data_IF_576812058474
#
_entry.id   IF_576812058474
#
_cell.length_a   1.000
_cell.length_b   1.000
_cell.length_c   1.000
_cell.angle_alpha   90.00
_cell.angle_beta   90.00
_cell.angle_gamma   90.00
#
_symmetry.space_group_name_H-M   'P 1'
#
loop_
_entity.id
_entity.type
_entity.pdbx_description
1 polymer ?
#
# COMPACT_ATOMS: atom_id res chain seq x y z
N UNK A 1 10.50 -22.12 -8.43
CA UNK A 1 11.58 -22.53 -9.52
C UNK A 1 11.56 -21.65 -10.14
N UNK A 2 12.36 -21.41 -11.09
CA UNK A 2 13.11 -20.04 -11.59
C UNK A 2 13.05 -20.39 -13.27
N UNK A 3 12.26 -18.99 -14.16
CA UNK A 3 12.72 -20.03 -16.18
C UNK A 3 14.13 -19.26 -16.30
N UNK A 4 14.81 -19.87 -17.43
CA UNK A 4 15.96 -19.20 -17.94
C UNK A 4 16.17 -17.80 -18.12
N UNK A 5 15.39 -16.86 -17.84
CA UNK A 5 15.73 -15.22 -17.30
C UNK A 5 15.48 -15.14 -15.73
N UNK A 6 15.37 -16.13 -14.94
CA UNK A 6 15.13 -15.81 -13.37
C UNK A 6 14.52 -15.69 -12.51
N UNK A 7 13.24 -15.23 -13.68
CA UNK A 7 11.90 -14.92 -12.80
C UNK A 7 11.22 -16.56 -11.95
N UNK A 8 11.03 -15.88 -10.81
CA UNK A 8 10.33 -16.77 -10.09
C UNK A 8 8.87 -17.31 -10.81
N UNK A 9 8.51 -18.40 -11.55
CA UNK A 9 8.06 -19.22 -11.74
C UNK A 9 6.65 -19.66 -11.24
N UNK A 10 6.92 -20.12 -9.87
CA UNK A 10 6.40 -21.19 -9.04
C UNK A 10 7.47 -20.93 -7.68
N UNK A 11 6.17 -21.09 -6.60
CA UNK A 11 6.75 -21.06 -5.40
C UNK A 11 6.03 -21.98 -4.60
N UNK A 12 6.70 -23.21 -3.83
CA UNK A 12 6.26 -23.91 -3.07
C UNK A 12 6.50 -23.86 -1.25
N UNK A 13 5.19 -23.84 -0.80
CA UNK A 13 5.36 -23.71 0.46
C UNK A 13 4.86 -24.81 1.48
N UNK A 14 5.95 -25.41 1.91
CA UNK A 14 5.91 -26.92 2.86
C UNK A 14 5.30 -26.56 4.23
N UNK A 15 4.24 -26.81 4.95
CA UNK A 15 3.91 -26.83 6.23
C UNK A 15 4.21 -27.97 7.18
N UNK A 16 4.39 -29.47 6.18
CA UNK A 16 4.42 -30.69 6.75
C UNK A 16 2.61 -31.23 6.89
N UNK A 17 1.76 -30.35 6.49
CA UNK A 17 0.42 -30.74 6.60
C UNK A 17 -0.25 -30.22 4.75
N UNK A 18 0.47 -29.39 4.09
CA UNK A 18 -0.22 -28.98 2.76
C UNK A 18 0.62 -27.87 2.42
N UNK A 19 0.74 -27.69 1.02
CA UNK A 19 1.73 -27.51 0.18
C UNK A 19 0.72 -26.29 -0.22
N UNK A 20 1.30 -25.19 -0.23
CA UNK A 20 1.04 -23.78 -1.03
C UNK A 20 1.63 -23.56 -2.03
N UNK A 21 0.88 -23.72 -3.49
CA UNK A 21 1.67 -23.32 -3.98
C UNK A 21 1.25 -22.16 -4.89
N UNK A 22 2.54 -21.26 -5.21
CA UNK A 22 2.25 -19.76 -5.83
C UNK A 22 2.75 -19.89 -7.14
N UNK A 23 2.00 -19.63 -8.42
CA UNK A 23 2.59 -19.93 -9.68
C UNK A 23 2.22 -18.64 -10.44
N UNK A 24 3.49 -18.26 -11.28
CA UNK A 24 3.36 -16.97 -12.04
C UNK A 24 3.34 -17.14 -13.33
N UNK A 25 2.62 -17.08 -14.31
CA UNK A 25 2.75 -16.62 -16.11
C UNK A 25 3.36 -15.20 -16.20
N UNK A 26 3.94 -15.24 -17.22
CA UNK A 26 4.49 -14.03 -17.79
C UNK A 26 3.87 -13.41 -19.11
N UNK A 27 3.88 -12.08 -19.71
CA UNK A 27 3.09 -11.60 -20.91
C UNK A 27 4.09 -12.53 -22.17
N UNK A 28 3.45 -12.52 -23.15
CA UNK A 28 4.57 -12.75 -24.29
C UNK A 28 5.13 -11.68 -24.93
N UNK A 29 6.23 -11.83 -25.13
CA UNK A 29 7.14 -10.75 -25.94
C UNK A 29 6.61 -10.27 -27.48
N UNK A 30 6.87 -9.72 -28.03
CA UNK A 30 6.79 -8.93 -29.60
C UNK A 30 6.99 -10.14 -30.52
N UNK A 31 7.98 -10.62 -30.04
CA UNK A 31 8.98 -12.19 -31.23
C UNK A 31 8.17 -12.92 -30.60
N UNK A 32 7.23 -14.07 -31.12
CA UNK A 32 6.94 -15.32 -31.24
C UNK A 32 8.32 -16.26 -30.32
N UNK A 33 7.65 -16.94 -29.35
CA UNK A 33 9.04 -17.48 -28.26
C UNK A 33 9.65 -16.83 -27.64
N UNK A 34 9.14 -15.29 -27.61
CA UNK A 34 9.72 -14.34 -26.14
C UNK A 34 8.69 -13.83 -25.36
N UNK A 35 9.64 -13.49 -24.04
CA UNK A 35 8.72 -13.07 -23.04
C UNK A 35 9.20 -11.87 -22.26
N UNK A 36 8.52 -11.37 -21.56
CA UNK A 36 8.45 -9.96 -20.89
C UNK A 36 8.51 -10.26 -18.95
N UNK A 37 9.12 -9.12 -18.42
CA UNK A 37 9.11 -9.55 -16.68
C UNK A 37 7.38 -9.06 -16.00
N UNK A 38 6.62 -8.55 -17.08
CA UNK A 38 5.19 -8.38 -16.45
C UNK A 38 4.37 -9.70 -16.51
N UNK A 39 4.34 -9.91 -14.79
CA UNK A 39 3.19 -10.47 -14.73
C UNK A 39 1.99 -11.04 -15.17
N UNK A 40 1.66 -12.00 -15.94
CA UNK A 40 0.17 -11.67 -16.51
C UNK A 40 -1.17 -12.49 -16.15
N UNK A 41 -0.59 -13.68 -15.25
CA UNK A 41 -1.29 -14.09 -13.79
C UNK A 41 -0.60 -14.69 -12.70
N UNK A 42 -1.18 -14.56 -11.65
CA UNK A 42 -0.56 -15.35 -10.31
C UNK A 42 -1.71 -15.93 -9.89
N UNK A 43 -1.55 -17.80 -9.55
CA UNK A 43 -2.06 -18.65 -9.26
C UNK A 43 -1.79 -19.46 -7.92
N UNK A 44 -2.39 -18.38 -6.72
CA UNK A 44 -2.47 -18.71 -5.36
C UNK A 44 -2.96 -19.90 -5.02
N UNK A 45 -2.10 -21.70 -5.41
CA UNK A 45 -3.43 -22.74 -4.88
C UNK A 45 -4.66 -22.45 -5.49
N UNK A 46 -5.15 -22.39 -6.68
CA UNK A 46 -5.98 -22.35 -7.52
C UNK A 46 -7.17 -21.26 -7.33
N UNK A 47 -6.51 -19.94 -6.62
CA UNK A 47 -6.89 -18.42 -7.00
C UNK A 47 -6.10 -17.89 -7.79
N UNK A 48 -7.06 -17.30 -8.85
CA UNK A 48 -6.18 -17.21 -10.25
C UNK A 48 -6.60 -14.76 -10.10
N UNK A 49 -5.53 -14.32 -10.45
CA UNK A 49 -5.57 -13.09 -10.93
C UNK A 49 -4.61 -12.88 -11.86
N UNK A 50 -5.68 -12.26 -12.78
CA UNK A 50 -5.00 -12.59 -14.23
C UNK A 50 -4.66 -10.38 -14.00
N UNK A 51 -3.55 -10.34 -15.45
CA UNK A 51 -3.79 -9.03 -15.67
C UNK A 51 -3.23 -8.31 -17.07
N UNK A 52 -3.34 -7.54 -17.07
CA UNK A 52 -2.99 -6.73 -18.95
C UNK A 52 -2.43 -5.66 -18.82
N UNK A 53 -1.78 -5.53 -19.76
CA UNK A 53 -1.40 -4.45 -19.65
C UNK A 53 -1.39 -3.40 -20.95
N UNK A 54 -1.09 -1.67 -21.06
CA UNK A 54 -1.66 -0.95 -22.24
C UNK A 54 0.09 -1.04 -22.80
N UNK A 55 0.45 -0.35 -23.87
CA UNK A 55 1.04 -0.06 -24.25
C UNK A 55 3.04 0.57 -23.81
N UNK A 56 2.57 1.55 -23.27
CA UNK A 56 3.68 2.10 -22.01
C UNK A 56 3.76 0.76 -20.60
N UNK A 57 3.28 0.06 -20.64
CA UNK A 57 3.61 -1.31 -19.59
C UNK A 57 2.75 -1.15 -18.12
N UNK A 58 1.63 -0.10 -18.40
CA UNK A 58 0.79 0.48 -17.19
C UNK A 58 0.15 -0.98 -17.05
N UNK A 59 -0.69 -1.13 -15.90
CA UNK A 59 -1.28 -2.46 -15.32
C UNK A 59 -2.68 -1.93 -16.55
N UNK A 60 -3.53 -2.43 -17.39
CA UNK A 60 -4.80 -1.88 -17.72
C UNK A 60 -5.96 -2.83 -17.21
N UNK A 61 -5.65 -4.25 -16.83
CA UNK A 61 -6.87 -4.56 -16.04
C UNK A 61 -6.49 -5.46 -15.32
N UNK A 62 -6.89 -5.44 -13.71
CA UNK A 62 -7.02 -6.92 -12.95
C UNK A 62 -8.25 -7.49 -12.81
N UNK A 63 -7.64 -8.59 -13.16
CA UNK A 63 -9.32 -9.87 -12.90
C UNK A 63 -8.86 -11.02 -11.81
N UNK A 64 -10.12 -10.83 -11.18
CA UNK A 64 -9.63 -11.39 -9.73
C UNK A 64 -11.74 -12.27 -9.51
N UNK A 65 -11.97 -13.38 -9.15
CA UNK A 65 -13.23 -13.98 -9.22
C UNK A 65 -13.97 -13.44 -9.92
N UNK A 66 -13.93 -13.23 -11.14
CA UNK A 66 -14.83 -12.68 -12.28
C UNK A 66 -14.97 -11.68 -12.18
N UNK A 67 -14.71 -10.83 -11.25
CA UNK A 67 -14.69 -9.30 -11.21
C UNK A 67 -13.44 -8.78 -12.27
N UNK A 68 -13.84 -7.39 -12.90
CA UNK A 68 -12.53 -6.58 -13.72
C UNK A 68 -12.34 -5.04 -12.92
N UNK A 69 -11.16 -5.08 -12.73
CA UNK A 69 -10.98 -3.35 -12.57
C UNK A 69 -9.72 -3.22 -13.62
N UNK A 70 -10.38 -1.95 -14.57
CA UNK A 70 -10.09 -1.47 -16.10
C UNK A 70 -9.68 0.09 -15.40
N UNK A 71 -7.90 -0.09 -15.77
CA UNK A 71 -7.61 1.33 -15.38
C UNK A 71 -7.26 2.21 -16.16
N UNK A 72 -7.03 3.52 -16.75
CA UNK A 72 -7.32 4.38 -17.68
C UNK A 72 -5.65 5.55 -17.08
N UNK A 73 -4.96 5.68 -18.05
CA UNK A 73 -3.87 6.87 -17.68
C UNK A 73 -3.55 8.37 -18.58
N UNK A 74 -2.50 9.41 -18.31
CA UNK A 74 -2.42 10.54 -18.50
C UNK A 74 -1.34 9.72 -19.58
N UNK A 75 -0.96 10.96 -20.08
CA UNK A 75 0.75 10.52 -20.90
C UNK A 75 1.81 10.91 -20.06
N UNK A 76 1.54 11.30 -18.98
CA UNK A 76 2.77 11.06 -17.71
C UNK A 76 2.73 9.58 -16.99
N UNK A 77 1.75 8.87 -17.59
CA UNK A 77 1.16 7.35 -16.32
C UNK A 77 0.72 7.33 -15.35
N UNK A 78 0.35 8.66 -14.81
CA UNK A 78 -0.94 9.08 -13.58
C UNK A 78 -2.22 8.13 -14.09
N UNK A 79 -2.77 7.98 -13.26
CA UNK A 79 -4.19 7.13 -13.05
C UNK A 79 -5.17 8.31 -12.76
N UNK A 80 -6.18 8.21 -14.50
CA UNK A 80 -6.89 9.26 -14.12
C UNK A 80 -8.43 9.07 -13.90
N UNK A 81 -8.84 7.65 -14.68
CA UNK A 81 -9.57 6.97 -13.99
C UNK A 81 -9.63 5.04 -13.78
N UNK A 82 -10.47 4.55 -12.95
CA UNK A 82 -10.94 3.14 -13.11
C UNK A 82 -12.10 2.99 -12.67
N UNK A 83 -12.39 1.68 -13.59
CA UNK A 83 -14.11 1.07 -13.52
C UNK A 83 -14.03 0.02 -12.65
N UNK A 84 -14.30 -0.02 -11.39
CA UNK A 84 -13.87 -0.93 -10.64
C UNK A 84 -14.46 -1.55 -9.86
N UNK A 85 -15.13 -2.90 -10.42
CA UNK A 85 -16.05 -3.76 -10.54
C UNK A 85 -16.19 -3.94 -9.03
N UNK A 86 -14.94 -4.54 -8.63
CA UNK A 86 -14.56 -4.93 -7.29
C UNK A 86 -15.64 -3.85 -5.84
N UNK A 87 -15.25 -2.86 -5.94
CA UNK A 87 -15.79 -1.80 -5.43
C UNK A 87 -17.20 -1.67 -5.82
N UNK A 88 -17.73 -1.77 -7.24
CA UNK A 88 -18.46 -2.05 -7.58
C UNK A 88 -19.00 0.16 -7.86
N UNK A 89 -17.82 0.68 -8.33
CA UNK A 89 -18.02 2.43 -8.75
C UNK A 89 -16.91 2.12 -9.82
N UNK A 90 -17.43 3.61 -10.59
CA UNK A 90 -16.23 4.08 -11.28
C UNK A 90 -15.40 5.38 -10.66
N UNK A 91 -14.17 5.09 -11.00
CA UNK A 91 -13.30 6.42 -9.83
C UNK A 91 -12.51 7.58 -10.81
N UNK A 92 -12.49 8.53 -10.65
CA UNK A 92 -11.71 9.57 -11.68
C UNK A 92 -10.98 10.59 -10.93
N UNK A 93 -9.79 10.62 -11.30
CA UNK A 93 -8.82 11.47 -10.67
C UNK A 93 -8.47 12.72 -11.36
N UNK A 94 -8.06 13.84 -11.49
CA UNK A 94 -7.44 15.09 -11.79
C UNK A 94 -6.34 15.73 -11.15
N UNK A 95 -5.43 16.13 -12.34
CA UNK A 95 -4.18 16.30 -11.30
C UNK A 95 -4.03 17.71 -11.86
N UNK A 96 -2.65 18.83 -11.61
CA UNK A 96 -2.36 20.22 -12.09
C UNK A 96 -0.94 19.52 -12.67
N UNK A 97 -0.37 20.04 -13.00
CA UNK A 97 0.82 20.46 -13.69
C UNK A 97 2.29 19.60 -13.34
N UNK A 98 2.25 19.55 -11.78
CA UNK A 98 3.03 19.19 -10.79
C UNK A 98 2.83 18.06 -10.07
N UNK A 99 1.65 17.55 -10.70
CA UNK A 99 1.11 15.94 -10.44
C UNK A 99 0.42 15.60 -9.22
N UNK A 100 0.05 17.29 -8.47
CA UNK A 100 -0.51 17.10 -7.28
C UNK A 100 -1.73 16.60 -7.33
N UNK A 101 -2.55 15.57 -6.97
CA UNK A 101 -4.07 15.15 -6.92
C UNK A 101 -4.96 16.38 -6.56
N UNK A 102 -5.68 16.39 -7.92
CA UNK A 102 -6.45 17.89 -7.08
C UNK A 102 -8.17 17.41 -7.01
N UNK A 103 -8.31 16.42 -7.19
CA UNK A 103 -9.76 15.65 -7.03
C UNK A 103 -9.59 14.36 -7.28
N UNK A 104 -10.47 13.55 -5.99
CA UNK A 104 -10.55 12.07 -6.87
C UNK A 104 -12.49 12.04 -6.23
N UNK A 105 -13.12 11.88 -7.99
CA UNK A 105 -14.58 11.63 -8.28
C UNK A 105 -15.34 10.30 -7.93
N UNK A 106 -15.94 10.13 -7.11
CA UNK A 106 -16.85 8.56 -7.77
C UNK A 106 -17.90 8.33 -8.11
N UNK A 107 -18.06 7.73 -9.01
CA UNK A 107 -19.65 7.64 -10.05
C UNK A 107 -20.00 6.49 -9.81
N UNK A 108 -21.63 5.91 -9.85
CA UNK A 108 -21.96 4.87 -10.31
C UNK A 108 -21.31 3.89 -11.12
N UNK A 109 -20.96 2.62 -10.73
CA UNK A 109 -19.86 1.79 -11.82
C UNK A 109 -20.47 1.87 -13.58
N UNK A 110 -19.47 2.26 -13.75
CA UNK A 110 -19.61 2.12 -15.66
C UNK A 110 -18.72 2.47 -16.48
N UNK A 111 -18.77 1.26 -17.71
CA UNK A 111 -17.01 0.93 -19.14
C UNK A 111 -17.26 2.25 -19.85
N UNK A 112 -18.61 2.85 -19.78
CA UNK A 112 -18.86 3.84 -20.61
C UNK A 112 -18.96 5.27 -20.19
N UNK A 113 -19.67 6.25 -20.66
CA UNK A 113 -19.55 7.60 -20.33
C UNK A 113 -20.49 7.35 -18.68
N UNK A 114 -19.68 8.83 -17.83
CA UNK A 114 -19.60 9.06 -16.64
C UNK A 114 -21.61 9.87 -16.47
N UNK A 115 -22.08 9.40 -15.70
CA UNK A 115 -23.29 9.93 -14.94
C UNK A 115 -23.18 10.88 -14.20
N UNK A 116 -23.60 11.50 -13.35
CA UNK A 116 -23.58 12.27 -12.08
C UNK A 116 -22.96 11.78 -11.10
N UNK A 117 -21.66 12.49 -10.13
CA UNK A 117 -20.94 12.02 -9.12
C UNK A 117 -21.70 11.91 -8.32
N UNK A 118 -21.22 10.81 -7.47
CA UNK A 118 -21.83 10.42 -6.23
C UNK A 118 -20.75 10.65 -4.90
N UNK A 119 -19.60 11.35 -5.31
CA UNK A 119 -19.11 11.66 -3.92
C UNK A 119 -17.49 12.67 -4.88
N UNK A 120 -17.83 13.90 -4.54
CA UNK A 120 -16.20 14.84 -4.64
C UNK A 120 -15.32 14.58 -3.58
N UNK A 121 -14.16 14.41 -3.56
CA UNK A 121 -12.74 14.73 -2.45
C UNK A 121 -12.21 16.04 -3.21
N UNK A 122 -12.06 17.08 -2.68
CA UNK A 122 -10.96 17.92 -3.35
C UNK A 122 -10.00 18.21 -2.43
N UNK A 123 -8.87 18.48 -3.08
CA UNK A 123 -7.03 18.76 -2.46
C UNK A 123 -6.80 20.01 -3.13
N UNK A 124 -6.28 20.74 -2.05
CA UNK A 124 -6.19 22.21 -2.18
C UNK A 124 -4.52 22.43 -1.76
N UNK A 125 -3.85 23.48 -2.68
CA UNK A 125 -2.48 23.77 -2.30
C UNK A 125 -2.55 24.87 -2.41
N UNK A 126 -2.29 25.69 -1.39
CA UNK A 126 -1.91 27.58 -1.54
C UNK A 126 -0.98 27.51 -0.83
N UNK A 127 0.04 26.98 -0.55
CA UNK A 127 1.51 27.44 0.37
C UNK A 127 1.94 27.99 -0.79
N UNK A 128 2.54 28.73 -0.38
CA UNK A 128 3.06 30.11 -1.40
C UNK A 128 4.59 29.82 -1.63
N UNK A 129 5.38 29.08 -1.05
CA UNK A 129 6.40 28.63 -1.28
C UNK A 129 6.39 27.11 -1.62
N UNK A 130 5.99 26.43 -1.27
CA UNK A 130 5.91 24.94 -1.72
C UNK A 130 4.50 24.23 -2.56
N UNK A 131 4.42 24.63 -3.58
CA UNK A 131 3.15 23.90 -4.38
C UNK A 131 2.59 22.51 -4.54
N UNK A 132 3.23 21.25 -3.75
CA UNK A 132 3.09 20.70 -3.50
C UNK A 132 2.59 20.28 -2.06
N UNK A 133 2.61 21.29 -0.86
CA UNK A 133 1.92 21.25 0.04
C UNK A 133 0.40 21.04 0.53
N UNK A 134 -0.02 20.44 0.47
CA UNK A 134 -1.57 19.62 0.96
C UNK A 134 -2.30 20.66 1.70
N UNK A 135 -2.83 21.55 1.68
CA UNK A 135 -3.04 22.88 2.56
C UNK A 135 -4.34 22.19 2.78
N UNK A 136 -5.21 21.69 1.87
CA UNK A 136 -6.60 21.02 2.93
C UNK A 136 -6.89 19.75 1.77
N UNK A 137 -7.42 19.10 2.56
CA UNK A 137 -7.79 17.69 1.84
C UNK A 137 -9.50 17.54 3.00
N UNK A 138 -10.27 17.34 1.38
CA UNK A 138 -12.08 17.69 1.63
C UNK A 138 -12.49 18.52 2.42
N UNK A 139 -11.55 19.86 2.42
CA UNK A 139 -12.10 20.73 3.45
C UNK A 139 -11.55 20.88 4.87
N UNK A 140 -10.66 20.08 5.22
CA UNK A 140 -9.85 20.08 6.65
C UNK A 140 -8.73 20.32 6.18
N UNK A 141 -8.26 21.49 7.17
CA UNK A 141 -7.09 22.07 6.81
C UNK A 141 -6.07 21.12 7.41
N UNK A 142 -4.92 21.30 7.00
CA UNK A 142 -3.86 20.96 7.17
C UNK A 142 -2.92 21.84 7.26
N UNK A 143 -1.74 21.64 8.45
CA UNK A 143 -0.55 22.35 8.52
C UNK A 143 0.38 21.31 8.61
N UNK A 144 1.53 22.65 8.86
CA UNK A 144 2.87 22.13 8.56
C UNK A 144 3.92 22.62 9.06
N UNK A 145 4.88 22.23 9.69
CA UNK A 145 6.43 22.87 10.02
C UNK A 145 7.14 23.30 8.64
N UNK A 146 8.03 24.58 8.89
CA UNK A 146 9.02 24.87 7.87
C UNK A 146 9.69 24.07 6.80
N UNK A 147 9.57 22.47 7.22
CA UNK A 147 10.53 21.31 6.48
C UNK A 147 9.37 20.22 5.77
N UNK A 148 7.86 20.71 5.83
CA UNK A 148 7.03 20.08 5.49
C UNK A 148 6.17 18.45 6.13
N UNK A 149 6.51 18.76 7.19
CA UNK A 149 5.80 17.54 8.42
C UNK A 149 4.49 18.11 8.46
N UNK A 150 3.24 17.56 8.54
CA UNK A 150 2.30 18.28 8.85
C UNK A 150 1.68 18.53 11.11
N UNK A 151 1.10 19.17 10.80
CA UNK A 151 1.22 19.34 12.69
C UNK A 151 -0.08 19.44 13.15
N UNK A 152 -1.12 19.17 11.88
CA UNK A 152 -2.23 19.47 12.59
C UNK A 152 -3.47 19.01 11.18
N UNK A 153 -3.90 17.92 11.82
CA UNK A 153 -4.98 17.24 10.58
C UNK A 153 -6.15 16.93 11.19
N UNK A 154 -7.54 17.18 10.78
CA UNK A 154 -8.68 16.20 11.24
C UNK A 154 -8.74 15.77 12.61
N UNK A 155 -8.59 16.82 13.42
CA UNK A 155 -8.28 16.05 15.07
C UNK A 155 -7.17 16.04 15.72
N UNK A 156 -6.45 15.50 14.91
CA UNK A 156 -5.50 15.35 15.26
C UNK A 156 -4.12 16.34 15.14
N UNK A 157 -3.53 16.48 16.58
CA UNK A 157 -1.95 16.94 16.61
C UNK A 157 -0.52 16.24 16.15
N UNK A 158 0.29 16.62 15.66
CA UNK A 158 1.44 15.75 15.47
C UNK A 158 2.27 16.34 15.40
N UNK A 159 3.51 15.58 16.62
CA UNK A 159 4.44 16.40 16.58
C UNK A 159 5.88 15.47 15.48
N UNK A 160 7.18 15.84 15.39
CA UNK A 160 8.24 15.66 14.62
C UNK A 160 9.54 15.68 15.27
N UNK A 161 10.34 14.79 15.64
CA UNK A 161 11.81 14.64 15.23
C UNK A 161 12.89 14.65 14.77
N UNK A 162 13.96 14.69 15.33
CA UNK A 162 14.71 14.53 14.09
C UNK A 162 14.61 14.69 12.82
N UNK A 163 13.85 16.26 12.77
CA UNK A 163 13.75 16.36 11.27
C UNK A 163 12.06 16.21 10.81
N UNK A 164 12.74 14.44 10.64
CA UNK A 164 11.29 13.92 10.05
C UNK A 164 10.36 12.36 10.57
N UNK A 165 11.00 11.97 11.99
CA UNK A 165 10.74 11.02 12.62
C UNK A 165 9.32 11.59 13.58
N UNK A 166 7.83 11.19 13.19
CA UNK A 166 7.18 11.24 13.68
C UNK A 166 7.10 10.71 15.34
N UNK A 167 6.93 12.01 16.21
CA UNK A 167 7.13 11.39 17.71
C UNK A 167 5.84 11.26 18.35
N UNK A 168 4.84 11.96 17.81
CA UNK A 168 3.31 11.68 18.76
C UNK A 168 2.50 12.44 17.58
N UNK A 169 1.34 11.79 17.53
CA UNK A 169 0.02 11.86 16.61
C UNK A 169 -0.96 11.32 17.62
N UNK A 170 -2.01 12.89 18.56
CA UNK A 170 -2.57 13.04 19.10
C UNK A 170 -4.00 13.12 19.13
N UNK A 171 -4.89 12.80 18.84
CA UNK A 171 -6.78 13.25 18.61
C UNK A 171 -7.43 13.12 20.42
N UNK A 172 -8.81 13.28 20.48
CA UNK A 172 -9.45 13.10 21.80
C UNK A 172 -9.46 11.58 21.87
N UNK A 173 -9.45 10.89 20.65
CA UNK A 173 -9.81 9.25 20.90
C UNK A 173 -8.45 8.74 21.00
N UNK A 174 -7.20 8.79 21.05
CA UNK A 174 -5.67 8.50 20.72
C UNK A 174 -4.71 9.31 21.10
N UNK A 175 -4.13 8.97 22.69
CA UNK A 175 -2.93 9.32 22.76
C UNK A 175 -1.62 8.39 21.57
N UNK A 176 -0.80 8.75 21.26
CA UNK A 176 0.07 7.92 20.21
C UNK A 176 1.58 8.48 20.34
N UNK A 177 2.71 7.50 20.23
CA UNK A 177 3.92 8.03 20.43
C UNK A 177 4.69 6.93 19.66
N UNK A 178 5.91 7.35 19.41
CA UNK A 178 6.76 6.36 18.74
C UNK A 178 8.16 6.43 19.24
N UNK A 179 9.03 5.44 19.48
CA UNK A 179 10.06 5.77 18.99
C UNK A 179 11.02 5.27 17.98
N UNK A 180 12.39 5.69 17.92
CA UNK A 180 12.63 5.33 16.50
C UNK A 180 14.82 4.55 17.58
N UNK A 181 15.47 3.44 16.18
CA UNK A 181 16.53 3.58 16.94
C UNK A 181 17.34 4.64 16.05
N UNK A 182 18.59 4.59 16.10
CA UNK A 182 19.71 5.60 15.58
C UNK A 182 19.88 5.50 14.22
N UNK A 183 19.08 4.71 13.50
CA UNK A 183 18.82 4.94 11.87
C UNK A 183 17.82 5.19 11.52
N UNK A 184 17.15 5.46 12.37
CA UNK A 184 15.61 6.17 12.10
C UNK A 184 14.35 5.17 12.11
N UNK A 185 14.70 3.76 12.52
CA UNK A 185 13.80 2.80 12.31
C UNK A 185 12.75 2.54 13.61
N UNK A 186 11.66 2.46 13.36
CA UNK A 186 10.85 2.81 14.67
C UNK A 186 10.91 1.41 15.11
N UNK A 187 11.29 1.56 16.96
CA UNK A 187 11.42 0.24 17.84
C UNK A 187 10.51 0.46 18.85
N UNK A 188 9.48 1.77 18.97
CA UNK A 188 8.12 1.41 19.89
C UNK A 188 7.31 2.22 19.05
N UNK A 189 5.90 1.64 19.51
CA UNK A 189 4.50 2.41 19.84
C UNK A 189 3.73 2.22 21.15
N UNK A 190 3.60 3.38 21.66
CA UNK A 190 2.47 3.53 22.39
C UNK A 190 1.15 3.93 22.26
N UNK A 191 -0.18 3.56 21.94
CA UNK A 191 -1.42 4.14 21.96
C UNK A 191 -1.98 3.69 22.95
N UNK A 192 -2.71 5.07 23.86
CA UNK A 192 -3.63 5.05 24.99
C UNK A 192 -2.55 4.04 26.33
N UNK A 193 -1.28 3.99 26.17
CA UNK A 193 -1.03 3.45 27.27
C UNK A 193 -0.39 2.06 27.28
N UNK A 194 -0.86 1.34 26.11
CA UNK A 194 -0.40 0.23 25.67
C UNK A 194 0.84 0.29 24.97
N UNK A 195 2.11 -0.22 25.16
CA UNK A 195 3.14 -0.20 24.70
C UNK A 195 3.48 -1.45 23.29
N UNK A 196 3.47 -1.57 22.35
CA UNK A 196 4.23 -2.23 21.26
C UNK A 196 5.25 -1.64 21.27
N UNK A 197 6.13 -3.09 21.52
CA UNK A 197 7.87 -3.03 20.74
C UNK A 197 8.23 -3.75 20.05
N UNK A 198 9.00 -3.57 18.95
CA UNK A 198 9.60 -3.96 17.90
C UNK A 198 10.95 -4.57 17.91
N UNK A 199 11.45 -5.35 18.00
CA UNK A 199 12.84 -6.42 17.78
C UNK A 199 13.11 -6.42 15.94
N UNK A 200 14.20 -5.93 15.81
CA UNK A 200 14.69 -5.54 14.40
C UNK A 200 15.98 -6.59 14.07
N UNK A 201 16.09 -6.97 12.78
CA UNK A 201 17.43 -7.12 11.67
C UNK A 201 17.30 -6.18 10.86
N UNK A 202 18.36 -5.37 10.63
CA UNK A 202 18.05 -4.43 9.83
C UNK A 202 17.10 -3.68 10.06
N UNK A 203 16.64 -3.17 8.61
CA UNK A 203 15.19 -2.40 8.55
C UNK A 203 14.05 -3.50 8.69
N UNK A 204 13.85 -4.56 9.00
CA UNK A 204 12.86 -5.84 9.53
C UNK A 204 12.34 -5.81 10.89
N UNK A 205 11.59 -5.61 11.02
CA UNK A 205 10.11 -6.22 12.43
C UNK A 205 10.38 -7.82 12.50
N UNK A 206 11.23 -8.32 13.08
CA UNK A 206 11.13 -9.99 13.51
C UNK A 206 10.04 -10.30 14.47
N UNK A 207 10.03 -9.49 15.25
CA UNK A 207 9.19 -9.87 16.90
C UNK A 207 8.51 -8.78 16.97
N UNK A 208 7.14 -8.87 17.07
CA UNK A 208 6.91 -7.60 18.32
C UNK A 208 5.69 -8.00 19.45
N UNK A 209 5.92 -7.54 20.44
CA UNK A 209 5.04 -7.33 21.74
C UNK A 209 4.70 -6.62 22.33
N UNK A 210 2.85 -6.67 22.48
CA UNK A 210 2.25 -5.32 23.45
C UNK A 210 1.97 -6.05 24.92
N UNK A 211 2.38 -7.27 25.47
CA UNK A 211 2.45 -7.88 26.30
C UNK A 211 0.42 -8.73 26.27
N UNK A 212 0.08 -8.54 25.51
CA UNK A 212 -1.30 -9.23 25.05
C UNK A 212 -0.63 -10.67 23.95
N UNK A 213 -0.54 -9.49 22.60
CA UNK A 213 0.05 -9.99 21.74
C UNK A 213 1.42 -10.07 21.54
N UNK A 214 2.10 -11.66 21.09
CA UNK A 214 3.54 -12.13 20.69
C UNK A 214 3.34 -12.44 19.00
N UNK A 215 4.04 -11.61 18.19
CA UNK A 215 3.94 -11.50 16.91
C UNK A 215 5.06 -12.03 16.04
N UNK A 216 5.74 -13.42 15.87
CA UNK A 216 6.99 -13.15 14.85
C UNK A 216 6.80 -12.96 13.36
N UNK A 217 7.56 -12.36 12.92
CA UNK A 217 7.19 -12.80 11.41
C UNK A 217 8.87 -13.32 10.67
N UNK A 218 8.49 -14.02 9.70
CA UNK A 218 9.36 -14.65 8.97
C UNK A 218 9.85 -14.10 8.00
N UNK A 219 10.78 -14.41 7.23
CA UNK A 219 11.45 -13.56 5.72
C UNK A 219 11.76 -14.69 5.40
N UNK A 220 12.32 -15.00 4.13
CA UNK A 220 13.19 -15.45 2.62
C UNK A 220 14.21 -14.87 2.80
N UNK A 221 14.92 -15.58 2.12
CA UNK A 221 16.35 -15.18 1.92
C UNK A 221 16.50 -14.14 1.24
N UNK A 222 15.25 -13.87 0.14
CA UNK A 222 14.82 -12.38 -0.49
C UNK A 222 14.60 -11.09 0.31
N UNK A 223 14.54 -10.91 1.77
CA UNK A 223 13.86 -10.26 2.44
C UNK A 223 12.59 -9.89 2.39
N UNK A 224 11.92 -11.38 1.70
CA UNK A 224 10.11 -10.97 1.64
C UNK A 224 9.50 -11.86 2.66
N UNK A 225 8.42 -11.24 3.26
CA UNK A 225 7.78 -11.38 3.91
C UNK A 225 6.60 -12.37 3.76
N UNK A 226 7.31 -13.64 4.59
CA UNK A 226 6.11 -15.24 4.36
C UNK A 226 5.27 -15.48 5.10
N UNK A 227 5.44 -14.79 6.39
CA UNK A 227 4.42 -16.00 7.50
C UNK A 227 4.44 -14.79 8.41
N UNK A 228 3.70 -14.81 9.40
CA UNK A 228 2.99 -14.29 10.99
C UNK A 228 2.61 -15.53 11.48
N UNK A 229 3.77 -16.19 13.12
CA UNK A 229 3.00 -16.16 13.69
C UNK A 229 2.20 -15.13 15.30
N UNK A 230 1.43 -15.45 15.46
CA UNK A 230 0.15 -15.17 16.58
C UNK A 230 0.10 -15.82 17.47
N UNK A 231 0.83 -15.86 18.66
CA UNK A 231 0.88 -16.60 19.83
C UNK A 231 1.03 -17.77 19.56
N UNK A 232 2.01 -18.38 18.88
CA UNK A 232 1.91 -19.60 19.00
C UNK A 232 1.82 -20.28 17.55
N UNK A 233 0.74 -19.32 16.73
CA UNK A 233 -0.03 -20.22 15.81
C UNK A 233 0.26 -19.40 14.54
N UNK A 234 0.69 -20.14 13.33
CA UNK A 234 1.63 -19.41 12.11
C UNK A 234 0.11 -19.43 10.53
N UNK A 235 0.78 -18.39 10.39
CA UNK A 235 -0.21 -18.21 9.31
C UNK A 235 0.23 -17.38 8.32
N UNK A 236 -0.08 -17.92 7.29
CA UNK A 236 1.34 -17.58 5.71
C UNK A 236 0.38 -16.49 4.67
N UNK A 237 1.25 -15.46 4.55
CA UNK A 237 0.98 -14.44 3.40
C UNK A 237 -0.22 -14.57 2.13
N UNK A 238 -0.74 -14.33 2.01
CA UNK A 238 -1.15 -14.23 0.46
C UNK A 238 -1.08 -13.02 -0.48
N UNK A 239 -0.83 -13.12 -1.59
CA UNK A 239 -0.24 -11.97 -2.36
C UNK A 239 -0.65 -11.86 -3.44
N UNK A 240 -0.98 -10.40 -4.25
CA UNK A 240 -1.28 -10.19 -5.77
C UNK A 240 0.58 -10.09 -6.28
N UNK A 241 0.42 -9.75 -7.91
CA UNK A 241 1.58 -9.15 -8.17
C UNK A 241 1.81 -8.18 -8.04
N UNK A 242 0.88 -6.83 -7.51
CA UNK A 242 1.56 -5.96 -6.66
C UNK A 242 2.28 -5.89 -5.71
N UNK A 243 2.16 -7.33 -4.57
CA UNK A 243 2.81 -7.53 -3.50
C UNK A 243 2.22 -6.81 -2.48
N UNK A 244 1.05 -6.40 -2.49
CA UNK A 244 -0.46 -6.61 -1.63
C UNK A 244 -0.52 -7.71 -1.22
N UNK A 245 -0.71 -7.55 0.56
CA UNK A 245 -1.38 -9.06 1.13
C UNK A 245 -2.42 -8.98 0.76
N UNK A 246 -3.03 -9.99 0.34
CA UNK A 246 -4.39 -9.80 0.11
C UNK A 246 -5.28 -10.89 1.24
N UNK A 247 -4.64 -12.08 1.87
CA UNK A 247 -5.49 -12.79 2.83
C UNK A 247 -4.00 -13.65 3.62
N UNK A 248 -4.70 -14.37 3.90
CA UNK A 248 -3.77 -15.30 5.22
C UNK A 248 -4.11 -16.63 4.91
N UNK A 249 -3.85 -17.48 5.07
CA UNK A 249 -3.74 -18.99 4.83
C UNK A 249 -3.06 -19.49 6.48
N UNK A 250 -4.03 -20.70 6.90
CA UNK A 250 -3.68 -21.38 8.17
C UNK A 250 -2.19 -22.01 7.47
N UNK A 251 -2.17 -23.26 8.59
CA UNK A 251 -1.40 -24.39 8.56
C UNK A 251 -1.83 -25.51 7.27
N UNK A 252 -3.16 -25.29 6.80
CA UNK A 252 -3.47 -26.53 6.69
C UNK A 252 -4.25 -26.76 5.25
N UNK A 253 -3.96 -25.20 4.76
CA UNK A 253 -4.80 -24.91 3.46
C UNK A 253 -5.79 -24.15 3.10
N UNK A 254 -6.01 -23.43 4.56
CA UNK A 254 -7.72 -22.61 4.08
C UNK A 254 -6.97 -21.20 4.18
N UNK A 255 -7.93 -20.66 3.41
CA UNK A 255 -7.41 -19.10 3.58
C UNK A 255 -8.53 -18.59 4.58
N UNK A 256 -8.09 -17.99 6.06
CA UNK A 256 -8.74 -17.20 7.07
C UNK A 256 -8.91 -16.06 7.45
N UNK A 257 -8.24 -14.79 6.64
CA UNK A 257 -8.65 -13.61 6.00
C UNK A 257 -8.45 -13.23 4.37
N UNK A 258 -9.30 -12.49 4.33
CA UNK A 258 -9.04 -11.93 3.03
C UNK A 258 -9.25 -10.49 3.38
N UNK A 259 -8.20 -9.33 2.69
CA UNK A 259 -8.16 -8.16 2.23
C UNK A 259 -8.79 -7.48 1.41
N UNK A 260 -9.61 -6.46 1.14
CA UNK A 260 -9.99 -5.71 0.26
C UNK A 260 -9.72 -4.12 0.20
N UNK A 261 -8.69 -3.77 -0.65
CA UNK A 261 -8.22 -2.55 -0.82
C UNK A 261 -9.00 -1.74 -1.83
N UNK A 262 -8.93 -0.43 -2.10
CA UNK A 262 -8.96 0.20 -3.24
C UNK A 262 -7.21 0.45 -3.89
N UNK A 263 -7.46 0.98 -5.08
CA UNK A 263 -6.34 1.12 -5.54
C UNK A 263 -5.15 2.13 -4.74
N UNK A 264 -5.51 2.64 -3.62
CA UNK A 264 -4.35 3.60 -3.50
C UNK A 264 -4.41 2.89 -1.74
N UNK A 265 -4.56 1.84 -1.86
CA UNK A 265 -4.60 0.75 -0.32
C UNK A 265 -5.14 1.22 0.46
N UNK A 266 -6.25 2.22 0.48
CA UNK A 266 -6.65 2.06 1.56
C UNK A 266 -7.81 1.03 1.82
N UNK A 267 -7.97 -0.15 2.96
CA UNK A 267 -8.70 -0.68 3.25
C UNK A 267 -10.04 -0.50 3.30
N UNK A 268 -10.68 -1.24 2.46
CA UNK A 268 -12.41 -1.72 2.19
C UNK A 268 -12.77 -2.49 3.36
N UNK A 269 -12.32 -3.52 3.08
CA UNK A 269 -12.48 -4.78 4.24
C UNK A 269 -11.83 -5.70 4.35
N UNK A 270 -12.00 -6.53 6.01
CA UNK A 270 -11.55 -7.98 6.53
C UNK A 270 -12.68 -8.70 6.24
N UNK A 271 -12.16 -9.87 5.73
CA UNK A 271 -13.13 -10.59 5.94
C UNK A 271 -12.29 -12.25 6.47
N UNK A 272 -13.25 -13.29 6.11
CA UNK A 272 -12.82 -14.70 6.74
C UNK A 272 -13.23 -15.07 8.02
N UNK A 273 -12.82 -16.35 8.59
CA UNK A 273 -13.46 -16.54 9.89
C UNK A 273 -12.16 -16.30 10.68
N UNK A 274 -11.13 -15.79 10.71
CA UNK A 274 -10.02 -15.11 11.96
C UNK A 274 -10.44 -13.12 11.64
N UNK A 275 -11.06 -12.89 10.82
CA UNK A 275 -11.15 -11.21 10.26
C UNK A 275 -10.88 -10.64 11.79
N UNK A 276 -11.45 -10.72 12.98
CA UNK A 276 -11.20 -10.14 13.96
C UNK A 276 -10.11 -10.15 15.19
N UNK A 277 -9.61 -11.51 14.81
CA UNK A 277 -8.97 -11.69 15.61
C UNK A 277 -7.26 -11.73 15.21
N UNK A 278 -7.08 -12.52 13.74
CA UNK A 278 -5.49 -12.45 13.52
C UNK A 278 -5.78 -11.29 11.86
N UNK A 279 -6.62 -11.46 11.40
CA UNK A 279 -6.97 -10.14 10.13
C UNK A 279 -6.52 -8.55 10.67
N UNK A 280 -6.90 -8.70 11.53
CA UNK A 280 -7.32 -6.99 12.50
C UNK A 280 -5.86 -6.69 12.92
N UNK A 281 -5.07 -8.01 13.40
CA UNK A 281 -3.78 -7.91 14.25
C UNK A 281 -2.65 -7.92 12.78
N UNK A 282 -2.86 -7.93 12.11
CA UNK A 282 -1.89 -8.20 11.04
C UNK A 282 -1.44 -6.80 10.48
N UNK A 283 -0.17 -6.87 11.14
CA UNK A 283 0.06 -4.88 10.56
C UNK A 283 0.49 -5.07 9.16
N UNK A 284 0.99 -6.22 8.55
CA UNK A 284 1.36 -5.63 7.37
C UNK A 284 0.36 -6.24 6.45
N UNK A 285 0.27 -5.27 5.27
CA UNK A 285 -1.25 -4.97 4.37
C UNK A 285 -0.85 -4.33 3.01
N UNK A 286 -1.35 -3.20 2.32
CA UNK A 286 -1.03 -3.12 1.32
C UNK A 286 0.36 -2.84 0.56
N UNK A 287 0.91 -3.56 -0.23
CA UNK A 287 2.71 -3.51 -0.70
C UNK A 287 3.28 -4.36 0.19
N UNK A 288 3.37 -4.70 1.83
CA UNK A 288 3.28 -5.60 2.46
C UNK A 288 3.97 -4.02 3.57
N UNK A 289 3.43 -3.24 3.24
CA UNK A 289 3.87 -2.10 4.65
C UNK A 289 2.93 -1.98 5.49
N UNK A 290 3.39 -1.46 7.08
CA UNK A 290 3.12 -1.62 7.98
C UNK A 290 1.78 -0.47 8.10
N UNK A 291 0.90 -0.92 8.39
CA UNK A 291 -0.77 -0.22 8.71
C UNK A 291 -1.04 0.07 10.12
N UNK A 292 -0.99 0.95 10.51
CA UNK A 292 -1.35 1.53 12.10
C UNK A 292 -2.70 1.88 11.49
N UNK A 293 -3.55 1.14 12.49
CA UNK A 293 -5.22 1.53 12.62
C UNK A 293 -5.49 2.70 13.15
N UNK A 294 -4.99 2.62 14.09
CA UNK A 294 -5.35 3.83 14.98
C UNK A 294 -4.98 5.03 14.26
N UNK A 295 -3.83 5.73 13.31
CA UNK A 295 -3.63 6.42 12.44
C UNK A 295 -3.99 6.72 10.93
N UNK A 296 -4.78 5.07 10.57
CA UNK A 296 -4.80 5.06 9.25
C UNK A 296 -3.59 5.25 8.36
N UNK A 297 -2.14 5.29 9.21
CA UNK A 297 -1.03 5.71 8.03
C UNK A 297 -0.56 4.64 7.84
N UNK A 298 0.31 4.21 6.85
CA UNK A 298 1.21 3.41 6.42
C UNK A 298 2.44 3.86 7.51
N UNK A 299 2.98 3.08 7.88
CA UNK A 299 4.91 3.30 7.85
C UNK A 299 5.64 2.42 7.12
N UNK A 300 6.54 3.58 5.99
CA UNK A 300 7.35 3.14 5.38
C UNK A 300 8.96 3.66 6.14
N UNK A 301 9.35 3.12 7.13
CA UNK A 301 10.44 3.34 7.64
C UNK A 301 10.84 5.37 7.63
N UNK A 302 11.51 5.95 6.85
CA UNK A 302 11.67 7.34 7.02
C UNK A 302 10.17 8.63 6.51
N UNK A 303 9.28 7.82 5.96
CA UNK A 303 7.92 8.42 5.49
C UNK A 303 6.94 8.11 5.88
N UNK A 304 5.48 8.54 5.66
CA UNK A 304 4.42 7.85 6.11
C UNK A 304 3.17 7.94 5.29
N UNK A 305 3.13 7.35 4.63
CA UNK A 305 1.76 7.56 3.60
C UNK A 305 0.44 7.27 4.23
N UNK A 306 -0.55 8.27 3.73
CA UNK A 306 -2.08 7.85 3.90
C UNK A 306 -2.49 7.93 2.89
N UNK A 307 -3.20 6.07 3.11
CA UNK A 307 -4.14 6.31 1.68
C UNK A 307 -5.35 7.00 1.37
N UNK A 308 -6.23 7.28 2.36
CA UNK A 308 -6.84 7.95 1.96
C UNK A 308 -6.37 9.64 0.77
N UNK A 309 -5.65 9.86 1.38
CA UNK A 309 -5.15 11.08 0.87
C UNK A 309 -4.38 10.18 -1.19
N UNK A 310 -3.42 9.37 -0.99
CA UNK A 310 -2.92 8.86 -2.01
C UNK A 310 -1.95 9.54 -2.36
N UNK A 311 -1.29 10.23 -1.26
CA UNK A 311 0.18 10.65 -0.90
C UNK A 311 0.56 10.33 0.49
N UNK A 312 2.75 10.25 0.23
CA UNK A 312 2.75 10.48 1.55
C UNK A 312 2.42 12.37 2.00
N UNK A 313 2.47 12.07 3.66
CA UNK A 313 1.86 13.13 4.66
C UNK A 313 3.70 14.34 4.86
N UNK A 314 4.59 13.25 5.10
CA UNK A 314 5.84 13.91 4.87
C UNK A 314 6.68 14.29 3.32
N UNK A 315 7.61 15.14 3.53
CA UNK A 315 8.19 14.98 2.58
C UNK A 315 9.54 14.74 2.30
N UNK A 316 10.13 13.78 1.06
CA UNK A 316 11.33 13.13 1.09
C UNK A 316 11.82 14.01 0.85
N UNK A 317 13.45 13.36 1.20
CA UNK A 317 14.86 14.10 0.97
C UNK A 317 15.62 14.20 -0.51
N UNK A 318 15.08 13.55 -1.17
CA UNK A 318 15.48 12.94 -2.32
C UNK A 318 15.21 14.15 -3.30
N UNK A 319 15.91 15.10 -3.39
CA UNK A 319 15.76 15.99 -4.83
C UNK A 319 15.90 14.89 -5.94
N UNK A 320 14.46 15.69 -6.99
CA UNK A 320 14.58 14.41 -8.30
C UNK A 320 15.73 14.32 -9.25
N UNK A 321 15.68 13.72 -10.37
CA UNK A 321 16.65 13.84 -11.55
C UNK A 321 16.10 14.92 -12.11
N UNK A 322 17.21 15.27 -12.91
CA UNK A 322 17.11 16.59 -13.86
C UNK A 322 16.26 15.61 -15.03
N UNK A 323 15.15 16.38 -15.70
CA UNK A 323 13.81 15.96 -16.98
C UNK A 323 13.03 14.95 -16.71
N UNK A 324 12.62 14.92 -15.27
CA UNK A 324 11.29 14.22 -14.81
C UNK A 324 10.42 15.04 -14.06
N UNK A 325 9.33 15.16 -14.96
CA UNK A 325 8.87 16.34 -14.08
C UNK A 325 7.91 15.95 -12.77
N UNK A 326 7.37 14.93 -12.40
CA UNK A 326 6.86 14.08 -11.27
C UNK A 326 7.94 14.03 -10.00
N UNK A 327 9.44 13.54 -10.18
CA UNK A 327 10.27 13.72 -9.37
C UNK A 327 10.85 14.69 -8.38
N UNK A 328 9.76 15.62 -8.87
CA UNK A 328 10.15 16.85 -7.80
C UNK A 328 9.11 17.09 -6.74
N UNK A 329 8.10 16.36 -6.99
CA UNK A 329 6.72 16.55 -5.91
C UNK A 329 7.26 15.27 -5.39
N UNK A 330 8.01 15.69 -4.00
CA UNK A 330 8.29 14.92 -2.58
C UNK A 330 7.47 14.51 -1.75
N UNK A 331 5.88 14.47 -2.65
CA UNK A 331 4.69 13.65 -1.37
C UNK A 331 4.06 12.80 -2.26
N UNK A 332 4.17 12.84 -3.82
CA UNK A 332 3.39 12.00 -4.85
C UNK A 332 3.99 10.22 -4.75
N UNK A 333 2.62 9.51 -4.28
CA UNK A 333 3.25 8.43 -4.14
C UNK A 333 3.14 7.57 -5.42
N UNK A 334 4.21 6.64 -5.70
CA UNK A 334 4.07 6.00 -6.78
C UNK A 334 4.32 6.55 -8.60
N UNK A 335 4.29 7.96 -8.40
CA UNK A 335 4.16 8.82 -9.29
C UNK A 335 2.74 9.28 -9.94
N UNK A 336 2.28 8.68 -9.21
CA UNK A 336 0.51 8.53 -8.77
C UNK A 336 -0.28 7.46 -10.06
N UNK A 337 0.85 6.43 -10.17
CA UNK A 337 0.60 4.99 -10.59
C UNK A 337 0.52 4.30 -9.53
N UNK A 338 -0.34 3.93 -8.80
CA UNK A 338 -0.13 2.94 -8.01
C UNK A 338 -0.57 1.79 -7.41
N UNK A 339 -0.83 1.21 -9.22
CA UNK A 339 -0.94 -0.08 -9.05
C UNK A 339 -0.05 -0.67 -10.44
N UNK A 340 1.07 0.06 -10.66
CA UNK A 340 2.53 -0.18 -10.56
C UNK A 340 2.89 -1.15 -9.97
N UNK A 341 3.63 -2.36 -11.03
CA UNK A 341 4.22 -3.57 -10.32
C UNK A 341 5.62 -3.15 -9.85
N UNK A 342 6.27 -1.62 -9.99
CA UNK A 342 7.28 -1.46 -9.54
C UNK A 342 7.02 -0.88 -7.61
N UNK A 343 7.63 -1.64 -7.05
CA UNK A 343 8.19 -0.64 -5.60
C UNK A 343 8.48 -0.07 -6.05
N UNK A 344 7.84 1.99 -5.97
CA UNK A 344 9.13 3.09 -6.13
C UNK A 344 9.27 3.40 -4.28
N UNK A 345 10.18 2.59 -3.81
CA UNK A 345 10.32 2.97 -2.70
C UNK A 345 11.86 4.69 -2.60
N UNK A 346 10.88 5.56 -3.37
CA UNK A 346 11.85 6.55 -3.57
C UNK A 346 10.75 7.62 -2.42
#
# INVERSE_FOLDING_TARGET
MYDSLGRLTDRALNTGIFNYNTKYAFEAGAAAGTTTTRVSEIDNNGKKIAYTYDQNGNIKTITEDGKVITYYYDGLNQLTREDNEVLNKTITYSYDGGGNILSKTEYPHTIGTLGDPTSTISYDYEDANWKDKLTSYNGKAVTYDAIGNPLTYDGYTLTWEQGRQLATMKSNDYDISFKYNVDGIRTEKTVNGVTTKYHLVGDKVTFEDNGTDKIYYTYDVGANLVSMNLNGTEYYYIRNAQGDIIGLYDKGGIQVVSYTYDSWGKLISIDGSLKDTVGAKNPYRYRGYRYDSETGLYYLNSRYYNPNWGRFINGDIVLGAAGQLLTHNMFAYSFNNPISNQKNLS
#
